data_IF_219374929706
#
_entry.id   IF_219374929706
#
_cell.length_a   1.000
_cell.length_b   1.000
_cell.length_c   1.000
_cell.angle_alpha   90.00
_cell.angle_beta   90.00
_cell.angle_gamma   90.00
#
_symmetry.space_group_name_H-M   'P 1'
#
loop_
_entity.id
_entity.type
_entity.pdbx_description
1 polymer ?
#
# COMPACT_ATOMS: atom_id res chain seq x y z
N UNK A 1 -23.76 -18.51 -18.10
CA UNK A 1 -22.87 -18.02 -17.05
C UNK A 1 -23.54 -16.31 -16.90
N UNK A 2 -23.55 -16.35 -15.24
CA UNK A 2 -23.78 -14.73 -14.72
C UNK A 2 -22.61 -13.61 -15.29
N UNK A 3 -22.46 -12.40 -16.20
CA UNK A 3 -21.84 -12.10 -16.29
C UNK A 3 -20.74 -11.12 -15.43
N UNK A 4 -19.55 -11.43 -15.87
CA UNK A 4 -18.90 -10.36 -15.04
C UNK A 4 -19.09 -8.69 -14.84
N UNK A 5 -18.98 -8.03 -13.93
CA UNK A 5 -19.38 -6.72 -14.26
C UNK A 5 -18.39 -6.04 -13.79
N UNK A 6 -17.85 -5.07 -14.56
CA UNK A 6 -16.52 -4.28 -14.15
C UNK A 6 -17.19 -3.01 -13.10
N UNK A 7 -15.92 -2.93 -12.21
CA UNK A 7 -16.73 -2.70 -10.98
C UNK A 7 -15.94 -0.97 -10.84
N UNK A 8 -14.61 -1.01 -11.59
CA UNK A 8 -13.76 -0.28 -12.00
C UNK A 8 -13.19 -0.29 -12.93
N UNK A 9 -13.39 0.59 -14.00
CA UNK A 9 -12.29 1.33 -14.96
C UNK A 9 -11.13 1.69 -14.99
N UNK A 10 -10.40 2.09 -15.49
CA UNK A 10 -8.80 2.52 -15.60
C UNK A 10 -8.92 4.27 -14.70
N UNK A 11 -9.50 4.58 -15.77
CA UNK A 11 -9.67 6.73 -14.93
C UNK A 11 -9.98 6.65 -13.78
N UNK A 12 -11.26 5.95 -13.46
CA UNK A 12 -11.42 5.59 -12.14
C UNK A 12 -10.92 4.79 -10.91
N UNK A 13 -10.05 4.07 -11.45
CA UNK A 13 -9.16 3.73 -10.73
C UNK A 13 -8.14 4.54 -10.23
N UNK A 14 -7.70 5.37 -11.05
CA UNK A 14 -6.50 6.56 -10.98
C UNK A 14 -7.06 7.66 -10.33
N UNK A 15 -8.24 7.60 -10.46
CA UNK A 15 -8.76 9.05 -9.54
C UNK A 15 -8.69 8.62 -8.26
N UNK A 16 -8.95 7.36 -8.09
CA UNK A 16 -9.17 6.55 -6.57
C UNK A 16 -7.49 6.94 -5.82
N UNK A 17 -6.95 6.11 -6.91
CA UNK A 17 -5.43 6.33 -6.33
C UNK A 17 -5.05 7.64 -6.02
N UNK A 18 -5.26 8.64 -6.89
CA UNK A 18 -5.02 10.39 -6.56
C UNK A 18 -5.15 10.37 -5.08
N UNK A 19 -6.86 10.02 -5.09
CA UNK A 19 -7.36 10.45 -3.77
C UNK A 19 -6.57 10.00 -2.63
N UNK A 20 -6.82 8.86 -2.63
CA UNK A 20 -5.61 8.21 -1.53
C UNK A 20 -4.73 8.94 -1.28
N UNK A 21 -3.75 9.03 -2.58
CA UNK A 21 -2.41 9.64 -2.29
C UNK A 21 -2.75 11.29 -1.65
N UNK A 22 -3.37 12.01 -1.41
CA UNK A 22 -4.30 13.36 -0.64
C UNK A 22 -4.39 12.76 0.05
N UNK A 23 -5.04 11.91 1.07
CA UNK A 23 -5.39 11.43 2.17
C UNK A 23 -3.74 10.93 2.99
N UNK A 24 -3.26 10.22 2.48
CA UNK A 24 -1.83 10.30 2.68
C UNK A 24 -1.20 11.26 3.37
N UNK A 25 -1.55 12.46 2.51
CA UNK A 25 -0.52 13.50 2.85
C UNK A 25 -1.48 14.50 3.82
N UNK A 26 -2.34 14.42 3.33
CA UNK A 26 -2.80 15.38 4.47
C UNK A 26 -3.26 14.43 6.27
N UNK A 27 -2.96 13.65 6.35
CA UNK A 27 -3.17 12.51 8.17
C UNK A 27 -1.68 12.48 8.56
N UNK A 28 -0.87 12.80 7.54
CA UNK A 28 1.19 13.02 7.31
C UNK A 28 2.01 14.47 7.21
N UNK A 29 1.20 15.54 7.37
CA UNK A 29 1.59 16.53 6.37
C UNK A 29 2.98 16.74 7.51
N UNK A 30 3.15 16.52 9.05
CA UNK A 30 4.46 16.91 9.89
C UNK A 30 5.19 15.71 9.82
N UNK A 31 5.40 14.63 8.89
CA UNK A 31 6.48 13.37 8.75
C UNK A 31 7.58 14.10 7.46
N UNK A 32 8.37 13.60 8.01
CA UNK A 32 9.50 13.36 7.04
C UNK A 32 9.84 12.71 5.95
N UNK A 33 9.12 11.61 6.43
CA UNK A 33 9.26 9.94 5.90
C UNK A 33 8.08 9.01 6.18
N UNK A 34 7.26 8.63 4.96
CA UNK A 34 6.02 7.20 5.12
C UNK A 34 6.66 6.13 4.46
N UNK A 35 6.60 5.09 5.00
CA UNK A 35 7.11 3.60 4.17
C UNK A 35 5.75 2.83 3.63
N UNK A 36 5.54 2.83 2.49
CA UNK A 36 4.32 2.45 1.98
C UNK A 36 4.92 0.69 2.00
N UNK A 37 4.11 -0.44 2.55
CA UNK A 37 4.19 -1.76 2.74
C UNK A 37 3.22 -2.69 1.26
N UNK A 38 3.94 -2.68 0.30
CA UNK A 38 3.16 -3.37 -0.60
C UNK A 38 2.88 -4.90 -0.28
N UNK A 39 1.84 -5.58 0.26
CA UNK A 39 1.77 -7.21 -0.55
C UNK A 39 2.05 -7.75 -1.86
N UNK A 40 3.03 -8.57 -1.79
CA UNK A 40 3.75 -8.75 -3.41
C UNK A 40 2.27 -8.96 -4.32
N UNK A 41 2.90 -8.78 -5.33
CA UNK A 41 1.94 -8.90 -6.57
C UNK A 41 1.45 -7.42 -6.90
N UNK A 42 0.22 -7.25 -7.15
CA UNK A 42 -0.88 -6.11 -6.94
C UNK A 42 -0.71 -4.54 -5.57
N UNK A 43 -0.09 -5.18 -4.40
CA UNK A 43 -0.15 -4.09 -3.69
C UNK A 43 0.94 -3.37 -3.91
N UNK A 44 1.72 -4.25 -4.00
CA UNK A 44 3.49 -3.68 -4.35
C UNK A 44 2.95 -2.74 -5.65
N UNK A 45 2.42 -3.41 -6.51
CA UNK A 45 2.39 -2.41 -8.08
C UNK A 45 1.45 -0.81 -7.44
N UNK A 46 0.75 -1.32 -6.61
CA UNK A 46 -0.55 -0.07 -6.19
C UNK A 46 0.23 0.71 -5.35
N UNK A 47 1.34 0.47 -4.34
CA UNK A 47 2.63 1.03 -3.42
C UNK A 47 3.13 2.05 -4.58
N UNK A 48 3.70 1.25 -5.15
CA UNK A 48 4.58 2.37 -6.59
C UNK A 48 3.83 3.45 -6.64
N UNK A 49 2.71 3.35 -7.92
CA UNK A 49 2.02 4.04 -7.93
C UNK A 49 1.40 5.57 -7.05
N UNK A 50 1.17 4.72 -6.18
CA UNK A 50 1.04 5.60 -5.07
C UNK A 50 2.43 6.45 -4.56
N UNK A 51 3.20 5.98 -4.83
CA UNK A 51 4.52 6.94 -4.11
C UNK A 51 4.88 8.38 -4.95
N UNK A 52 4.46 7.71 -6.50
CA UNK A 52 4.69 8.49 -7.39
C UNK A 52 3.30 9.96 -7.36
N UNK A 53 2.06 9.37 -6.74
CA UNK A 53 1.17 10.60 -6.95
C UNK A 53 1.10 11.39 -5.51
N UNK A 54 2.20 10.97 -4.04
CA UNK A 54 2.85 11.22 -3.04
C UNK A 54 3.76 12.35 -3.15
N UNK A 55 4.76 12.19 -4.19
CA UNK A 55 5.97 12.82 -4.78
C UNK A 55 5.69 14.28 -5.42
N UNK A 56 4.29 14.14 -6.41
CA UNK A 56 3.59 14.58 -6.90
C UNK A 56 3.22 15.95 -6.37
N UNK A 57 2.43 15.88 -4.79
CA UNK A 57 1.76 16.90 -4.20
C UNK A 57 2.77 17.26 -2.92
N UNK A 58 3.63 16.69 -2.59
CA UNK A 58 4.37 16.89 -1.13
C UNK A 58 5.89 16.39 -1.11
N UNK A 59 7.09 16.63 -0.90
CA UNK A 59 8.51 16.34 -0.67
C UNK A 59 8.48 15.86 0.48
N UNK A 60 7.63 15.05 0.82
CA UNK A 60 7.81 13.67 1.83
C UNK A 60 8.43 12.45 1.31
N UNK A 61 9.36 12.14 2.02
CA UNK A 61 10.24 11.03 1.43
C UNK A 61 9.46 9.55 1.43
N UNK A 62 8.89 9.12 0.39
CA UNK A 62 8.69 7.62 0.17
C UNK A 62 9.53 6.76 -0.01
N UNK A 63 9.11 5.69 0.56
CA UNK A 63 9.99 4.46 0.97
C UNK A 63 8.89 3.35 0.62
N UNK A 64 9.40 2.38 -0.63
CA UNK A 64 8.41 1.20 -0.79
C UNK A 64 8.97 0.27 -0.46
N UNK A 65 8.22 -0.73 0.54
CA UNK A 65 9.19 -1.86 0.99
C UNK A 65 8.04 -3.24 0.60
N UNK A 66 8.13 -4.29 -0.07
CA UNK A 66 7.49 -5.50 -0.48
C UNK A 66 7.55 -6.22 0.77
N UNK A 67 6.03 -7.28 0.84
CA UNK A 67 5.98 -7.72 1.59
C UNK A 67 5.18 -9.13 1.17
N UNK A 68 6.35 -10.48 1.76
CA UNK A 68 6.05 -11.34 1.20
C UNK A 68 4.87 -12.41 2.37
N UNK A 69 3.84 -12.73 1.92
CA UNK A 69 2.73 -13.42 2.62
C UNK A 69 2.85 -15.08 2.43
N UNK A 70 3.18 -16.01 3.60
CA UNK A 70 3.08 -17.56 2.90
C UNK A 70 1.93 -17.32 3.23
N UNK A 71 0.42 -17.79 2.46
CA UNK A 71 -0.67 -18.11 2.76
C UNK A 71 -1.10 -19.33 3.54
N UNK A 72 -0.27 -20.09 3.21
CA UNK A 72 -0.30 -21.59 4.12
C UNK A 72 0.20 -21.84 5.64
N UNK A 73 1.38 -20.94 5.74
CA UNK A 73 2.12 -20.38 6.85
C UNK A 73 2.03 -19.12 7.34
N UNK A 74 1.30 -18.18 7.44
CA UNK A 74 1.16 -17.09 7.46
C UNK A 74 2.01 -16.35 9.23
N UNK A 75 2.38 -17.15 9.82
CA UNK A 75 3.33 -16.23 10.85
C UNK A 75 4.53 -15.98 10.03
N UNK A 76 4.79 -16.66 8.72
CA UNK A 76 6.24 -16.49 8.47
C UNK A 76 6.23 -15.21 7.30
N UNK A 77 6.05 -13.88 8.08
CA UNK A 77 5.94 -12.81 7.15
C UNK A 77 7.41 -12.77 6.85
N UNK A 78 7.91 -12.27 5.62
CA UNK A 78 9.51 -12.17 5.06
C UNK A 78 9.35 -10.49 4.52
N UNK A 79 9.79 -9.15 4.98
CA UNK A 79 10.12 -7.99 4.95
C UNK A 79 11.51 -7.90 4.02
N UNK A 80 11.23 -7.40 2.97
CA UNK A 80 12.73 -7.16 2.29
C UNK A 80 13.27 -5.76 2.50
N UNK A 81 14.36 -5.93 3.33
CA UNK A 81 15.41 -5.17 3.51
C UNK A 81 15.41 -5.12 4.82
N UNK A 82 16.84 -4.07 5.13
CA UNK A 82 17.05 -3.95 7.15
C UNK A 82 16.09 -2.70 7.10
N UNK A 83 14.93 -3.39 7.82
CA UNK A 83 14.00 -2.20 8.08
C UNK A 83 14.12 -2.11 9.55
N UNK A 84 14.19 -0.99 10.82
CA UNK A 84 13.78 -0.85 11.81
C UNK A 84 12.19 -0.07 11.77
N UNK A 85 10.97 -0.74 12.27
CA UNK A 85 9.70 0.11 12.32
C UNK A 85 9.55 0.79 13.37
N UNK A 86 10.60 1.41 14.33
CA UNK A 86 10.14 1.90 15.50
C UNK A 86 10.00 3.55 15.26
N UNK A 87 8.54 3.98 15.43
CA UNK A 87 8.47 5.49 15.45
C UNK A 87 8.46 5.77 13.77
N UNK A 88 8.05 5.13 13.01
CA UNK A 88 7.89 5.12 11.74
C UNK A 88 6.64 5.41 11.25
N UNK A 89 6.35 6.30 10.52
CA UNK A 89 4.69 6.11 9.98
C UNK A 89 4.70 4.52 8.78
N UNK A 90 4.22 4.05 8.94
CA UNK A 90 4.10 2.42 8.30
C UNK A 90 2.31 2.17 7.70
N UNK A 91 2.48 2.50 6.30
CA UNK A 91 1.11 2.50 5.47
C UNK A 91 0.80 0.69 4.94
N UNK A 92 0.40 -0.37 4.97
CA UNK A 92 -0.12 -1.48 4.66
C UNK A 92 -0.87 -1.13 3.07
N UNK A 93 -0.71 -1.52 2.41
CA UNK A 93 -1.28 -1.49 0.83
C UNK A 93 -0.83 -3.00 0.17
N UNK A 94 -2.54 -3.13 -0.23
CA UNK A 94 -3.06 -4.18 -0.45
C UNK A 94 -4.32 -4.01 -1.70
N UNK A 95 -4.32 -5.07 -3.00
CA UNK A 95 -5.13 -4.63 -3.96
C UNK A 95 -6.66 -5.19 -3.25
N UNK A 96 -7.04 -6.14 -2.64
CA UNK A 96 -7.82 -6.35 -2.27
C UNK A 96 -8.47 -6.34 -0.47
N UNK A 97 -8.67 -5.75 0.29
CA UNK A 97 -9.45 -5.95 1.72
C UNK A 97 -10.79 -6.92 1.89
N UNK A 98 -10.44 -7.63 1.71
CA UNK A 98 -11.60 -9.18 1.45
C UNK A 98 -12.16 -9.46 2.59
N UNK A 99 -11.28 -10.45 3.51
CA UNK A 99 -11.51 -11.42 4.45
C UNK A 99 -10.68 -10.19 5.82
N UNK A 100 -9.40 -9.47 5.26
CA UNK A 100 -8.81 -8.62 6.38
C UNK A 100 -7.48 -9.67 6.61
N UNK A 101 -7.44 -11.08 6.33
CA UNK A 101 -6.46 -11.84 7.03
C UNK A 101 -5.02 -11.62 6.45
N UNK A 102 -5.28 -10.96 5.01
CA UNK A 102 -3.59 -10.25 4.86
C UNK A 102 -3.31 -9.11 5.52
N UNK A 103 -4.31 -8.19 5.88
CA UNK A 103 -3.99 -7.41 6.74
C UNK A 103 -3.27 -7.65 8.32
N UNK A 104 -4.25 -8.64 8.62
CA UNK A 104 -3.97 -9.46 10.23
C UNK A 104 -2.12 -9.75 9.82
N UNK A 105 -1.95 -10.48 8.96
CA UNK A 105 -0.79 -11.48 8.89
C UNK A 105 0.25 -10.29 8.62
N UNK A 106 -0.31 -8.89 8.04
CA UNK A 106 1.62 -7.86 8.33
C UNK A 106 0.99 -6.69 9.24
N UNK A 107 0.17 -7.27 10.13
CA UNK A 107 0.54 -6.51 11.51
C UNK A 107 0.99 -7.36 12.58
#
# INVERSE_FOLDING_TARGET
MPGRTLILNHDEALLKLRRIAYEIVENHLEEKEIYLLGIRDRGYDIAHMLREFVIEICKIKIHLIGIQIDKTNPVQCMIEGDFQAHQKVLILVDDVANSGRTALYAM
#
